data_IF_843021474142
#
_entry.id   IF_843021474142
#
_cell.length_a   1.000
_cell.length_b   1.000
_cell.length_c   1.000
_cell.angle_alpha   90.00
_cell.angle_beta   90.00
_cell.angle_gamma   90.00
#
_symmetry.space_group_name_H-M   'P 1'
#
loop_
_entity.id
_entity.type
_entity.pdbx_description
1 polymer ?
#
# COMPACT_ATOMS: atom_id res chain seq x y z
N UNK A 1 7.66 -24.47 55.93
CA UNK A 1 7.10 -23.67 56.28
C UNK A 1 6.14 -24.50 56.47
N UNK A 2 5.69 -23.79 57.98
CA UNK A 2 3.98 -24.89 58.62
C UNK A 2 3.27 -24.26 58.26
N UNK A 3 2.19 -24.77 58.14
CA UNK A 3 0.56 -23.72 57.15
C UNK A 3 0.27 -23.55 59.04
N UNK A 4 -0.15 -22.74 59.15
CA UNK A 4 -1.01 -22.53 60.77
C UNK A 4 -2.82 -23.04 60.55
N UNK A 5 -2.85 -23.54 61.40
CA UNK A 5 -4.39 -24.42 62.01
C UNK A 5 -5.06 -22.90 61.71
N UNK A 6 -6.37 -23.01 61.05
CA UNK A 6 -7.43 -22.54 61.14
C UNK A 6 -7.59 -21.39 60.17
N UNK A 7 -6.66 -21.05 58.96
CA UNK A 7 -7.30 -20.23 57.89
C UNK A 7 -7.04 -21.47 56.50
N UNK A 8 -7.86 -21.04 55.80
CA UNK A 8 -7.77 -22.16 54.68
C UNK A 8 -6.44 -21.72 53.50
N UNK A 9 -6.36 -22.90 53.11
CA UNK A 9 -4.78 -22.99 52.41
C UNK A 9 -5.18 -21.63 50.95
N UNK A 10 -3.86 -21.50 50.48
CA UNK A 10 -4.50 -20.73 49.34
C UNK A 10 -4.44 -21.81 48.24
N UNK A 11 -4.46 -23.18 48.34
CA UNK A 11 -4.47 -24.47 47.34
C UNK A 11 -6.10 -24.80 47.79
N UNK A 12 -6.60 -24.95 48.71
CA UNK A 12 -8.00 -25.26 49.22
C UNK A 12 -8.82 -23.91 48.55
N UNK A 13 -8.39 -22.50 48.05
CA UNK A 13 -9.09 -21.58 47.41
C UNK A 13 -9.91 -21.70 45.87
N UNK A 14 -8.35 -22.13 45.59
CA UNK A 14 -8.57 -22.84 44.12
C UNK A 14 -9.46 -23.65 43.65
N UNK A 15 -9.43 -24.65 44.70
CA UNK A 15 -10.59 -26.08 44.31
C UNK A 15 -11.72 -26.04 44.60
N UNK A 16 -12.28 -25.01 45.11
CA UNK A 16 -13.69 -24.68 45.93
C UNK A 16 -14.56 -23.66 44.92
N UNK A 17 -13.90 -23.13 43.91
CA UNK A 17 -14.82 -22.10 43.16
C UNK A 17 -15.35 -22.93 42.06
N UNK A 18 -16.19 -24.19 42.00
CA UNK A 18 -16.42 -24.95 41.22
C UNK A 18 -18.06 -25.32 42.06
N UNK A 19 -18.29 -24.00 41.68
CA UNK A 19 -20.41 -24.17 41.80
C UNK A 19 -20.90 -22.51 41.49
N UNK A 20 -21.56 -22.89 40.05
CA UNK A 20 -23.21 -22.30 39.69
C UNK A 20 -23.12 -20.49 40.06
N UNK A 21 -22.21 -20.22 38.51
CA UNK A 21 -23.39 -19.03 38.11
C UNK A 21 -23.57 -19.48 36.61
N UNK A 22 -24.76 -19.79 36.74
CA UNK A 22 -25.86 -19.41 34.90
C UNK A 22 -25.68 -17.70 34.92
N UNK A 23 -24.74 -17.46 34.17
CA UNK A 23 -24.90 -15.89 34.00
C UNK A 23 -25.91 -16.23 32.53
N UNK A 24 -26.91 -15.87 32.41
CA UNK A 24 -27.78 -15.65 31.42
C UNK A 24 -26.75 -14.99 30.41
N UNK A 25 -26.70 -14.74 29.11
CA UNK A 25 -26.08 -14.89 27.68
C UNK A 25 -26.50 -13.07 27.76
N UNK A 26 -25.76 -11.95 28.33
CA UNK A 26 -25.32 -11.00 27.82
C UNK A 26 -24.28 -11.29 26.51
N UNK A 27 -24.95 -11.62 25.76
CA UNK A 27 -24.21 -11.38 24.68
C UNK A 27 -23.91 -9.79 24.63
N UNK A 28 -22.42 -9.90 24.48
CA UNK A 28 -21.91 -8.50 24.23
C UNK A 28 -21.87 -8.39 22.59
N UNK A 29 -23.02 -8.04 22.07
CA UNK A 29 -22.93 -7.73 20.57
C UNK A 29 -21.58 -6.95 20.22
N UNK A 30 -20.66 -7.60 19.75
CA UNK A 30 -19.42 -6.33 19.43
C UNK A 30 -20.29 -5.94 18.49
N UNK A 31 -20.79 -4.50 18.78
CA UNK A 31 -21.08 -3.65 17.65
C UNK A 31 -19.74 -2.78 17.15
N UNK A 32 -19.53 -3.48 16.07
CA UNK A 32 -18.86 -2.69 14.99
C UNK A 32 -18.76 -1.83 15.43
N UNK A 33 -17.29 -1.25 15.57
CA UNK A 33 -17.41 0.69 15.34
C UNK A 33 -17.87 0.84 14.26
N UNK A 34 -18.79 1.99 13.89
CA UNK A 34 -19.38 2.68 12.51
C UNK A 34 -17.65 3.21 12.05
N UNK A 35 -17.06 2.65 10.90
CA UNK A 35 -16.00 2.55 10.38
C UNK A 35 -16.56 4.12 9.68
N UNK A 36 -16.06 5.05 9.61
CA UNK A 36 -16.22 6.44 9.07
C UNK A 36 -15.67 6.48 7.45
N UNK A 37 -16.14 6.89 6.59
CA UNK A 37 -16.18 6.40 5.56
C UNK A 37 -14.88 7.14 4.88
N UNK A 38 -14.41 6.54 4.13
CA UNK A 38 -12.99 7.13 3.50
C UNK A 38 -13.33 8.18 3.22
N UNK A 39 -12.38 9.48 3.20
CA UNK A 39 -12.43 10.67 2.41
C UNK A 39 -12.15 10.51 0.55
N UNK A 40 -13.08 11.01 -0.20
CA UNK A 40 -12.63 10.61 -1.15
C UNK A 40 -11.67 11.11 -2.03
N UNK A 41 -11.15 10.60 -3.16
CA UNK A 41 -9.68 10.67 -3.47
C UNK A 41 -9.73 12.14 -4.44
N UNK A 42 -10.76 12.73 -4.45
CA UNK A 42 -11.00 14.04 -5.23
C UNK A 42 -10.74 15.00 -4.21
N UNK A 43 -11.47 14.84 -2.30
CA UNK A 43 -10.99 15.56 -1.67
C UNK A 43 -9.89 15.33 -1.00
N UNK A 44 -8.97 14.56 -1.30
CA UNK A 44 -7.48 14.22 -0.63
C UNK A 44 -6.59 15.02 -0.21
N UNK A 45 -6.05 15.78 1.02
CA UNK A 45 -5.26 16.50 1.02
C UNK A 45 -3.93 16.32 0.62
N UNK A 46 -3.56 16.57 -0.48
CA UNK A 46 -2.17 16.34 -1.18
C UNK A 46 -1.25 16.78 -0.68
N UNK A 47 0.08 15.87 -0.04
CA UNK A 47 1.50 16.39 0.37
C UNK A 47 2.03 16.34 -0.70
N UNK A 48 2.22 15.89 -1.98
CA UNK A 48 3.20 16.19 -3.06
C UNK A 48 2.70 16.69 -4.14
N UNK A 49 1.79 16.14 -4.54
CA UNK A 49 1.12 16.09 -6.63
C UNK A 49 0.05 17.56 -5.96
N UNK A 50 0.61 18.28 -7.50
CA UNK A 50 -0.37 19.21 -8.00
C UNK A 50 -1.52 18.69 -8.15
N UNK A 51 -2.58 19.51 -8.76
CA UNK A 51 -3.59 18.85 -9.63
C UNK A 51 -3.18 18.37 -11.04
N UNK A 52 -2.23 18.73 -11.54
CA UNK A 52 -2.11 17.76 -12.90
C UNK A 52 -1.66 16.54 -12.46
N UNK A 53 -0.25 16.25 -11.61
CA UNK A 53 0.40 15.14 -11.08
C UNK A 53 -0.50 14.45 -10.77
N UNK A 54 -1.41 14.15 -9.79
CA UNK A 54 -2.65 13.80 -9.19
C UNK A 54 -3.36 13.38 -9.89
N UNK A 55 -4.00 13.88 -10.82
CA UNK A 55 -5.07 13.56 -11.95
C UNK A 55 -4.01 12.34 -13.04
N UNK A 56 -2.84 12.37 -13.25
CA UNK A 56 -1.76 11.47 -13.77
C UNK A 56 -1.64 10.74 -13.09
N UNK A 57 -1.81 10.73 -12.14
CA UNK A 57 -1.01 9.40 -10.76
C UNK A 57 -2.28 8.26 -10.52
N UNK A 58 -3.68 9.32 -10.39
CA UNK A 58 -5.32 8.54 -10.60
C UNK A 58 -5.46 7.70 -11.99
N UNK A 59 -5.21 8.42 -12.92
CA UNK A 59 -5.09 7.70 -14.03
C UNK A 59 -4.32 6.90 -14.44
N UNK A 60 -3.20 6.86 -14.20
CA UNK A 60 -2.30 5.85 -14.68
C UNK A 60 -2.05 4.58 -13.78
N UNK A 61 -2.18 4.51 -11.94
CA UNK A 61 -2.50 3.85 -11.14
C UNK A 61 -3.71 2.76 -11.79
N UNK A 62 -4.85 3.30 -11.81
CA UNK A 62 -5.57 2.68 -12.60
C UNK A 62 -6.00 1.79 -13.55
N UNK A 63 -4.93 2.05 -14.89
CA UNK A 63 -4.32 1.32 -15.68
C UNK A 63 -3.52 0.05 -15.22
N UNK A 64 -2.72 0.32 -14.37
CA UNK A 64 -1.61 -1.05 -14.11
C UNK A 64 -2.19 -1.75 -12.78
N UNK A 65 -3.49 -1.36 -12.08
CA UNK A 65 -4.81 -2.61 -11.70
C UNK A 65 -5.73 -1.42 -11.50
N UNK A 66 -6.30 -2.54 -12.65
CA UNK A 66 -7.78 -1.93 -12.93
C UNK A 66 -8.96 -2.47 -11.71
N UNK A 67 -9.98 -1.81 -11.90
CA UNK A 67 -11.32 -2.19 -11.11
C UNK A 67 -12.31 -3.16 -11.65
N UNK A 68 -12.01 -3.62 -12.73
CA UNK A 68 -12.83 -4.84 -13.56
C UNK A 68 -12.41 -6.33 -13.48
N UNK A 69 -11.31 -6.43 -12.64
CA UNK A 69 -10.45 -7.78 -12.38
C UNK A 69 -11.62 -8.44 -11.56
N UNK A 70 -11.18 -9.71 -10.97
CA UNK A 70 -11.83 -10.37 -9.60
C UNK A 70 -11.45 -9.85 -8.25
N UNK A 71 -10.57 -8.92 -8.34
CA UNK A 71 -10.10 -8.04 -6.92
C UNK A 71 -10.19 -6.57 -7.27
N UNK A 72 -10.29 -6.06 -5.79
CA UNK A 72 -10.15 -4.39 -5.65
C UNK A 72 -8.82 -3.34 -6.73
N UNK A 73 -9.26 -2.74 -7.59
CA UNK A 73 -8.14 -1.72 -8.18
C UNK A 73 -7.42 -1.00 -6.96
N UNK A 74 -6.54 0.10 -7.71
CA UNK A 74 -5.35 0.78 -7.25
C UNK A 74 -6.39 1.98 -6.51
N UNK A 75 -7.32 2.33 -7.12
CA UNK A 75 -8.44 3.57 -6.42
C UNK A 75 -9.23 3.11 -5.50
N UNK A 76 -9.74 1.95 -5.39
CA UNK A 76 -10.26 0.94 -4.09
C UNK A 76 -9.38 0.97 -2.87
N UNK A 77 -8.11 0.48 -3.49
CA UNK A 77 -7.33 0.72 -2.46
C UNK A 77 -6.44 1.60 -2.11
N UNK A 78 -6.96 3.00 -2.55
CA UNK A 78 -6.56 3.82 -2.42
C UNK A 78 -4.54 3.92 -2.76
N UNK A 79 -4.12 3.23 -3.27
CA UNK A 79 -2.50 3.44 -3.99
C UNK A 79 -1.89 4.80 -4.81
N UNK A 80 -2.86 6.13 -5.35
CA UNK A 80 -2.80 7.21 -5.36
C UNK A 80 -2.24 7.90 -3.65
N UNK A 81 -2.98 7.71 -3.31
CA UNK A 81 -2.61 8.28 -1.64
C UNK A 81 -1.27 7.87 -0.79
N UNK A 82 -1.18 6.79 -1.01
CA UNK A 82 0.73 5.80 -0.59
C UNK A 82 1.65 6.53 -1.31
N UNK A 83 1.19 6.61 -2.76
CA UNK A 83 2.33 7.18 -3.48
C UNK A 83 2.41 8.68 -2.85
N UNK A 84 1.34 9.86 -3.22
CA UNK A 84 1.65 10.76 -2.51
C UNK A 84 2.46 11.19 -1.28
N UNK A 85 2.00 10.34 -0.26
CA UNK A 85 2.64 10.12 1.12
C UNK A 85 4.15 9.64 0.89
N UNK A 86 4.59 8.76 0.54
CA UNK A 86 5.90 8.51 -0.07
C UNK A 86 6.71 9.75 -0.38
N UNK A 87 6.03 10.45 -1.46
CA UNK A 87 7.19 10.90 -2.22
C UNK A 87 7.33 12.24 -1.47
N UNK A 88 6.26 12.34 -0.18
CA UNK A 88 6.03 13.54 0.67
C UNK A 88 7.41 13.33 1.55
N UNK A 89 7.75 12.15 1.60
CA UNK A 89 8.42 11.78 3.11
C UNK A 89 9.83 11.29 2.64
N UNK A 90 10.95 10.69 3.47
CA UNK A 90 12.20 10.69 3.78
C UNK A 90 12.40 9.90 2.23
N UNK A 91 11.81 8.59 1.83
CA UNK A 91 11.73 8.19 0.71
C UNK A 91 11.57 8.73 -0.71
N UNK A 92 10.78 9.79 -0.62
CA UNK A 92 10.68 10.73 -2.07
C UNK A 92 12.25 11.42 -2.00
N UNK A 93 12.60 12.06 -0.73
CA UNK A 93 13.67 12.97 -0.77
C UNK A 93 15.02 11.89 -0.74
N UNK A 94 14.96 10.91 -0.93
CA UNK A 94 16.14 9.72 -1.07
C UNK A 94 17.11 9.93 0.47
N UNK A 95 16.59 10.22 1.31
CA UNK A 95 17.66 10.60 2.77
C UNK A 95 18.13 9.66 3.26
N UNK A 96 17.68 8.89 3.22
CA UNK A 96 18.77 6.88 3.61
C UNK A 96 19.61 6.19 2.30
N UNK A 97 19.39 7.48 0.84
CA UNK A 97 20.10 6.38 -0.11
C UNK A 97 21.22 7.69 -0.24
N UNK A 98 22.35 6.34 -0.69
CA UNK A 98 23.83 6.95 -1.09
C UNK A 98 23.80 7.37 -2.55
N UNK A 99 23.44 8.72 -2.51
CA UNK A 99 22.70 9.76 -3.40
C UNK A 99 24.33 11.01 -3.75
N UNK A 100 25.59 10.30 -3.71
CA UNK A 100 26.52 11.35 -4.01
C UNK A 100 27.27 10.35 -5.17
N UNK A 101 27.64 11.64 -6.03
CA UNK A 101 28.45 11.10 -7.51
C UNK A 101 29.52 10.33 -7.63
N UNK A 102 30.20 10.10 -8.48
CA UNK A 102 29.66 10.35 -9.93
C UNK A 102 28.50 9.73 -10.25
N UNK A 103 27.45 10.15 -11.03
CA UNK A 103 26.13 9.83 -11.33
C UNK A 103 26.70 9.35 -12.85
N UNK A 104 26.18 8.67 -13.76
CA UNK A 104 26.20 8.28 -15.16
C UNK A 104 24.78 7.68 -15.20
N UNK A 105 23.86 8.84 -15.57
CA UNK A 105 22.23 8.02 -15.93
C UNK A 105 22.44 7.84 -17.35
N UNK A 106 23.29 7.51 -18.38
CA UNK A 106 23.72 6.56 -19.48
C UNK A 106 23.79 5.62 -19.40
N UNK A 107 24.19 5.09 -18.06
CA UNK A 107 25.04 3.83 -17.78
C UNK A 107 24.06 2.45 -18.51
N UNK A 108 24.58 1.69 -18.68
CA UNK A 108 23.54 0.23 -19.12
C UNK A 108 23.08 0.44 -17.06
N UNK A 109 21.33 -0.25 -17.38
CA UNK A 109 20.82 -0.28 -16.48
C UNK A 109 20.85 -1.51 -15.43
N UNK A 110 21.58 -2.51 -15.60
CA UNK A 110 22.38 -3.77 -14.64
C UNK A 110 22.69 -2.70 -13.73
N UNK A 111 23.34 -1.25 -13.84
CA UNK A 111 24.45 -0.74 -12.90
C UNK A 111 23.77 -0.10 -11.53
N UNK A 112 22.31 -0.22 -11.90
CA UNK A 112 21.40 0.01 -10.75
C UNK A 112 20.88 1.40 -10.85
N UNK A 113 20.56 2.07 -9.87
CA UNK A 113 20.59 3.63 -9.58
C UNK A 113 21.79 4.94 -10.15
N UNK A 114 21.95 5.20 -11.01
CA UNK A 114 22.80 6.01 -11.92
C UNK A 114 22.19 7.45 -12.01
N UNK A 115 20.85 8.05 -12.28
CA UNK A 115 20.53 8.62 -11.88
C UNK A 115 20.62 9.96 -10.88
N UNK A 116 21.18 10.79 -10.87
CA UNK A 116 21.06 12.59 -9.89
C UNK A 116 19.97 12.65 -8.98
N UNK A 117 18.69 12.34 -9.63
CA UNK A 117 17.59 12.81 -9.09
C UNK A 117 17.00 11.79 -8.08
N UNK A 118 16.37 12.09 -6.79
CA UNK A 118 16.00 11.16 -5.95
C UNK A 118 14.39 10.93 -6.56
N UNK A 119 13.66 10.05 -5.78
CA UNK A 119 12.23 9.52 -6.60
C UNK A 119 11.49 10.73 -6.82
N UNK A 120 11.23 11.47 -5.80
CA UNK A 120 10.90 12.47 -5.99
C UNK A 120 10.43 13.43 -7.32
N UNK A 121 12.01 14.15 -7.05
CA UNK A 121 12.11 14.54 -8.48
C UNK A 121 12.25 13.55 -10.11
N UNK A 122 11.59 12.41 -9.82
CA UNK A 122 11.99 11.51 -11.18
C UNK A 122 10.38 11.86 -11.21
N UNK A 123 9.69 12.01 -10.55
CA UNK A 123 8.04 12.01 -10.80
C UNK A 123 7.52 13.34 -11.14
N UNK A 124 8.21 14.47 -10.37
CA UNK A 124 8.15 15.87 -10.93
C UNK A 124 8.59 16.71 -12.46
N UNK A 125 9.64 15.75 -12.68
CA UNK A 125 10.30 15.89 -14.35
C UNK A 125 9.51 14.79 -15.08
N UNK A 126 9.62 13.60 -14.77
CA UNK A 126 8.91 12.56 -15.65
C UNK A 126 7.43 12.91 -15.86
N UNK A 127 6.21 13.19 -15.46
CA UNK A 127 4.84 13.03 -15.58
C UNK A 127 4.80 14.43 -16.60
N UNK A 128 5.40 15.64 -15.89
CA UNK A 128 5.36 16.28 -17.60
C UNK A 128 5.91 16.18 -18.84
N UNK A 129 7.09 15.75 -19.26
CA UNK A 129 8.02 15.19 -20.09
C UNK A 129 7.22 13.80 -20.65
N UNK A 130 6.51 13.02 -20.27
CA UNK A 130 5.57 12.00 -21.05
C UNK A 130 4.63 12.52 -21.42
N UNK A 131 4.09 13.36 -20.29
CA UNK A 131 2.89 13.98 -21.03
C UNK A 131 2.96 14.86 -21.78
N UNK A 132 4.04 15.37 -22.20
CA UNK A 132 4.87 16.33 -23.78
C UNK A 132 4.50 15.41 -24.80
N UNK A 133 5.06 13.91 -24.51
CA UNK A 133 5.22 13.00 -25.70
C UNK A 133 3.61 12.24 -25.68
N UNK A 134 2.74 12.67 -24.93
CA UNK A 134 1.14 12.40 -25.05
C UNK A 134 0.81 13.09 -26.31
N UNK A 135 1.34 14.43 -25.83
CA UNK A 135 0.89 15.34 -26.70
C UNK A 135 1.00 15.17 -28.17
N UNK A 136 2.61 15.11 -28.48
CA UNK A 136 2.97 15.14 -29.88
C UNK A 136 2.03 13.51 -30.45
N UNK A 137 2.17 13.02 -29.77
CA UNK A 137 1.50 11.25 -30.47
C UNK A 137 0.12 11.51 -30.94
N UNK A 138 -0.22 12.17 -29.79
CA UNK A 138 -1.96 11.64 -29.58
C UNK A 138 -2.66 13.51 -29.71
N UNK A 139 -2.14 14.29 -29.64
CA UNK A 139 -2.72 15.82 -29.63
C UNK A 139 -3.84 16.12 -28.16
N UNK A 140 -3.37 15.01 -27.25
CA UNK A 140 -3.84 15.07 -25.88
C UNK A 140 -2.97 14.41 -24.89
N UNK A 141 -3.36 15.07 -23.62
CA UNK A 141 -2.40 14.77 -22.13
C UNK A 141 -2.60 13.36 -22.12
N UNK A 142 -1.96 12.19 -21.55
CA UNK A 142 -2.48 11.06 -21.01
C UNK A 142 -3.63 11.31 -20.30
N UNK A 143 -3.91 11.95 -19.77
CA UNK A 143 -5.54 11.76 -18.60
C UNK A 143 -6.74 11.80 -20.06
N UNK A 144 -6.32 12.69 -20.64
CA UNK A 144 -7.08 12.65 -21.47
C UNK A 144 -7.42 12.01 -22.80
N UNK A 145 -6.55 11.01 -23.06
CA UNK A 145 -6.65 10.04 -23.72
C UNK A 145 -7.38 8.87 -23.60
N UNK A 146 -8.08 8.11 -24.38
CA UNK A 146 -9.03 6.64 -24.47
C UNK A 146 -7.94 5.56 -23.51
N UNK A 147 -9.03 4.85 -22.53
CA UNK A 147 -7.88 3.66 -21.92
C UNK A 147 -7.38 2.96 -22.94
N UNK A 148 -7.41 2.50 -24.04
CA UNK A 148 -6.48 1.75 -24.57
C UNK A 148 -5.63 2.87 -25.38
N UNK A 149 -5.72 3.93 -25.06
CA UNK A 149 -4.15 4.99 -25.93
C UNK A 149 -3.58 5.00 -24.74
N UNK A 150 -4.15 4.81 -23.52
CA UNK A 150 -3.60 5.00 -22.39
C UNK A 150 -2.57 3.89 -22.17
N UNK A 151 -3.54 2.74 -22.48
CA UNK A 151 -2.33 1.05 -22.30
C UNK A 151 -1.39 1.13 -23.02
N UNK A 152 -1.35 1.71 -24.68
CA UNK A 152 -0.81 1.27 -25.21
C UNK A 152 0.95 2.64 -24.85
N UNK A 153 0.70 3.88 -24.16
CA UNK A 153 0.97 5.15 -23.91
C UNK A 153 1.79 4.61 -22.71
N UNK A 154 1.44 3.62 -21.74
CA UNK A 154 1.99 3.67 -20.93
C UNK A 154 3.17 2.16 -21.15
N UNK A 155 2.49 1.39 -22.16
CA UNK A 155 3.33 0.39 -22.63
C UNK A 155 4.48 0.68 -23.70
N UNK A 156 4.09 2.07 -24.06
CA UNK A 156 5.61 3.03 -24.98
C UNK A 156 6.91 3.12 -23.75
N UNK A 157 6.09 4.06 -22.75
CA UNK A 157 6.76 4.50 -21.76
C UNK A 157 7.65 3.38 -20.88
N UNK A 158 7.48 2.20 -20.75
CA UNK A 158 7.56 0.75 -20.01
C UNK A 158 8.72 0.34 -21.32
N UNK A 159 8.77 0.42 -21.91
CA UNK A 159 9.40 -0.24 -22.86
C UNK A 159 10.55 0.99 -23.66
N UNK A 160 10.19 2.33 -23.10
CA UNK A 160 12.06 2.95 -23.31
C UNK A 160 11.51 3.78 -24.78
N UNK A 161 10.39 3.56 -25.32
CA UNK A 161 9.87 4.36 -26.56
C UNK A 161 10.09 5.52 -26.54
N UNK A 162 9.49 6.35 -25.28
CA UNK A 162 8.83 7.81 -25.30
C UNK A 162 10.29 8.73 -25.69
N UNK A 163 11.42 7.81 -25.29
CA UNK A 163 12.64 8.80 -25.49
C UNK A 163 12.77 9.87 -24.26
N UNK A 164 12.24 9.69 -23.36
CA UNK A 164 12.64 10.16 -22.05
C UNK A 164 14.29 10.61 -21.75
N UNK A 165 14.64 11.65 -20.83
CA UNK A 165 16.33 11.97 -20.82
C UNK A 165 16.27 11.17 -20.09
N UNK A 166 18.08 10.57 -19.95
CA UNK A 166 18.61 9.50 -19.43
C UNK A 166 18.31 9.10 -17.61
N UNK A 167 18.02 10.30 -17.49
CA UNK A 167 18.09 10.62 -16.00
C UNK A 167 16.55 10.47 -15.52
N UNK A 168 15.87 10.20 -16.27
CA UNK A 168 14.06 9.53 -15.92
C UNK A 168 14.02 8.17 -16.71
N UNK A 169 15.02 7.38 -16.84
CA UNK A 169 14.84 6.31 -17.44
C UNK A 169 14.02 5.73 -15.90
N UNK A 170 14.40 5.86 -14.75
CA UNK A 170 14.07 5.33 -13.62
C UNK A 170 11.72 5.17 -13.72
N UNK A 171 11.38 6.10 -14.26
CA UNK A 171 10.32 6.70 -13.97
C UNK A 171 9.38 6.12 -14.26
N UNK A 172 9.04 4.91 -15.16
CA UNK A 172 8.27 3.78 -15.32
C UNK A 172 8.70 2.81 -14.42
N UNK A 173 9.58 2.44 -13.53
CA UNK A 173 9.81 1.36 -13.20
C UNK A 173 9.73 1.72 -11.54
N UNK A 174 9.70 2.97 -10.96
CA UNK A 174 8.98 3.61 -9.91
C UNK A 174 7.75 3.93 -9.76
N UNK A 175 7.09 4.06 -10.51
CA UNK A 175 6.00 4.24 -10.91
C UNK A 175 4.95 2.64 -10.46
N UNK A 176 5.53 1.56 -11.27
CA UNK A 176 5.00 0.28 -11.27
C UNK A 176 5.53 -0.06 -9.89
N UNK A 177 6.17 -0.03 -9.42
CA UNK A 177 7.03 -0.54 -8.29
C UNK A 177 6.06 0.53 -7.28
N UNK A 178 5.93 1.93 -7.15
CA UNK A 178 5.52 2.42 -6.23
C UNK A 178 3.65 2.04 -6.13
N UNK A 179 3.03 1.73 -7.13
CA UNK A 179 1.97 0.89 -7.42
C UNK A 179 1.67 -0.04 -6.80
N UNK A 180 2.69 -1.36 -6.83
CA UNK A 180 2.54 -2.62 -6.25
C UNK A 180 2.76 -2.13 -4.58
N UNK A 181 3.94 -1.49 -4.49
CA UNK A 181 3.99 -1.48 -2.89
C UNK A 181 2.63 -0.67 -2.13
N UNK A 182 2.22 0.64 -2.88
CA UNK A 182 0.80 1.20 -2.07
C UNK A 182 -0.20 0.07 -2.45
N UNK A 183 -0.17 -0.72 -3.37
CA UNK A 183 -1.25 -2.08 -3.04
C UNK A 183 -1.34 -3.44 -2.05
N UNK A 184 -0.45 -3.67 -1.37
CA UNK A 184 0.23 -4.83 -0.80
C UNK A 184 1.06 -3.89 0.97
N UNK A 185 1.26 -2.92 1.14
CA UNK A 185 1.80 -1.99 2.20
C UNK A 185 0.82 -2.35 3.40
N UNK A 186 1.24 -2.41 4.62
CA UNK A 186 -0.32 -1.90 5.37
C UNK A 186 -0.96 -0.63 5.68
N UNK A 187 -2.03 -0.86 5.71
CA UNK A 187 -2.65 0.45 5.09
C UNK A 187 -2.43 1.63 6.30
N UNK A 188 -1.93 1.92 6.98
CA UNK A 188 -1.21 3.19 7.72
C UNK A 188 -0.27 3.47 7.14
N UNK A 189 0.33 3.73 6.05
CA UNK A 189 1.01 3.89 4.84
C UNK A 189 0.55 4.75 3.46
N UNK A 190 -1.17 5.03 3.82
CA UNK A 190 -2.24 5.65 2.74
C UNK A 190 -2.75 4.47 1.79
N UNK A 191 -2.07 3.79 1.14
CA UNK A 191 -2.32 2.69 0.35
C UNK A 191 -3.15 1.23 1.23
N UNK A 192 -3.45 -0.02 0.26
CA UNK A 192 -3.92 -0.80 0.68
C UNK A 192 -5.60 -0.43 1.73
N UNK A 193 -6.23 0.28 1.47
CA UNK A 193 -7.14 0.75 2.51
C UNK A 193 -8.21 -0.41 2.84
N UNK A 194 -8.31 -0.78 3.96
CA UNK A 194 -9.07 -1.17 4.72
C UNK A 194 -8.69 -2.84 4.34
N UNK A 195 -7.10 -2.61 4.33
CA UNK A 195 -6.81 -4.21 4.03
C UNK A 195 -7.68 -4.99 2.90
N UNK A 196 -8.21 -4.38 1.60
CA UNK A 196 -9.04 -5.11 0.53
C UNK A 196 -7.55 -5.86 -0.38
N UNK A 197 -6.90 -5.65 -0.41
CA UNK A 197 -5.98 -6.18 -1.36
C UNK A 197 -5.49 -8.03 -0.91
N UNK A 198 -5.15 -7.37 0.99
CA UNK A 198 -5.04 -8.84 1.88
C UNK A 198 -6.17 -9.61 1.80
N UNK A 199 -7.05 -8.99 2.16
CA UNK A 199 -8.17 -9.62 1.97
C UNK A 199 -8.29 -10.69 1.10
N UNK A 200 -8.07 -9.65 -0.45
CA UNK A 200 -8.19 -10.72 -1.78
C UNK A 200 -7.36 -11.90 -1.88
N UNK A 201 -5.95 -11.70 -1.40
CA UNK A 201 -5.12 -12.45 -2.05
C UNK A 201 -5.07 -13.54 -0.53
N UNK A 202 -5.97 -13.52 0.22
CA UNK A 202 -6.22 -14.34 1.54
C UNK A 202 -4.35 -14.00 2.30
N UNK A 203 -4.23 -12.93 2.45
CA UNK A 203 -3.02 -12.79 3.29
C UNK A 203 -3.41 -12.14 4.52
N UNK A 204 -3.42 -12.97 5.84
CA UNK A 204 -3.46 -12.66 7.13
C UNK A 204 -3.64 -11.24 8.10
N UNK A 205 -2.12 -10.23 7.24
CA UNK A 205 -1.89 -9.10 8.00
C UNK A 205 -0.56 -9.36 8.63
N UNK A 206 -0.33 -8.53 9.52
CA UNK A 206 0.50 -8.43 10.62
C UNK A 206 0.14 -9.06 11.78
N UNK A 207 -0.10 -10.21 11.79
CA UNK A 207 -0.77 -11.27 13.14
C UNK A 207 0.70 -11.03 13.75
N UNK A 208 0.89 -11.21 14.84
CA UNK A 208 2.33 -11.92 15.57
C UNK A 208 2.66 -12.84 16.06
N UNK A 209 1.62 -13.54 15.76
CA UNK A 209 1.63 -14.97 16.23
C UNK A 209 0.94 -16.10 15.48
N UNK A 210 1.44 -17.20 14.74
CA UNK A 210 0.95 -18.42 13.86
C UNK A 210 1.23 -19.70 14.78
N UNK A 211 1.75 -19.80 16.28
CA UNK A 211 2.42 -20.59 16.92
C UNK A 211 1.45 -22.36 17.10
N UNK A 212 -0.03 -21.88 16.70
CA UNK A 212 -0.93 -23.18 16.94
C UNK A 212 -1.13 -23.57 15.35
N UNK A 213 -1.01 -22.81 14.22
CA UNK A 213 -1.24 -22.77 12.54
C UNK A 213 0.15 -23.85 12.30
N UNK A 214 1.63 -23.77 13.02
CA UNK A 214 2.65 -24.48 12.10
C UNK A 214 2.63 -25.65 11.70
N UNK A 215 1.85 -26.48 12.49
CA UNK A 215 1.74 -27.92 12.15
C UNK A 215 0.59 -28.16 10.77
N UNK A 216 -0.23 -27.28 10.66
CA UNK A 216 -1.63 -27.30 10.03
C UNK A 216 -1.25 -26.70 8.16
N UNK A 217 -0.77 -27.71 7.56
CA UNK A 217 -0.20 -27.58 6.47
C UNK A 217 -1.58 -27.54 5.32
N UNK A 218 -1.65 -26.74 4.39
CA UNK A 218 -2.67 -26.87 3.67
C UNK A 218 -4.40 -26.51 3.81
N UNK A 219 -4.37 -26.08 5.22
CA UNK A 219 -5.68 -25.81 5.67
C UNK A 219 -5.23 -23.94 5.70
N UNK A 220 -6.70 -23.17 4.89
CA UNK A 220 -6.80 -21.76 4.49
C UNK A 220 -6.94 -21.53 6.38
N UNK A 221 -6.22 -20.02 6.35
CA UNK A 221 -6.22 -19.56 7.55
C UNK A 221 -7.82 -18.82 7.65
N UNK A 222 -8.89 -19.04 9.02
CA UNK A 222 -10.35 -18.75 9.55
C UNK A 222 -10.07 -17.43 9.42
N UNK A 223 -9.10 -16.63 9.50
CA UNK A 223 -9.22 -14.89 10.54
C UNK A 223 -8.80 -14.51 9.24
N UNK A 224 -9.54 -12.90 8.71
CA UNK A 224 -9.44 -11.82 7.90
C UNK A 224 -7.96 -10.85 8.58
N UNK A 225 -7.59 -10.08 7.52
CA UNK A 225 -6.33 -9.20 7.69
C UNK A 225 -6.51 -8.80 9.11
N UNK A 226 -4.85 -8.27 9.79
CA UNK A 226 -5.21 -7.16 10.79
C UNK A 226 -3.76 -6.49 10.29
N UNK A 227 -4.06 -5.34 10.56
CA UNK A 227 -2.86 -4.60 10.26
C UNK A 227 -1.96 -4.23 11.61
N UNK A 228 -0.67 -3.46 11.44
CA UNK A 228 0.34 -3.15 12.10
C UNK A 228 -0.32 -1.96 13.43
N UNK A 229 -2.03 -1.04 12.85
CA UNK A 229 -2.43 -0.75 13.98
C UNK A 229 -3.71 -1.41 14.99
N UNK A 230 -3.50 -2.71 14.60
CA UNK A 230 -4.61 -3.74 14.75
C UNK A 230 -5.73 -3.40 14.48
N UNK A 231 -6.00 -2.55 13.21
CA UNK A 231 -7.30 -3.11 12.66
C UNK A 231 -7.45 -4.20 12.38
N UNK A 232 -8.82 -4.49 11.39
CA UNK A 232 -9.48 -5.55 10.89
C UNK A 232 -10.34 -5.56 9.90
N UNK A 233 -9.94 -6.11 8.47
CA UNK A 233 -11.10 -6.48 8.13
C UNK A 233 -12.47 -7.08 7.77
#
# INVERSE_FOLDING_TARGET
>A
MTDLPGYPSRRSFLKASAASVMLSGLAVSAQAEPKTPPVPLEDHERQYFNDLEWAFILAATARLIPSDGDGPGALETRVPVFIDLQLAGDYGRADDWYMVGPHDPSADPTRGWQTPLNPAQIYRQGIPAFNGWCEQKYSAAFTALTPEQQDEALTALQKGEVGLQPELREFFALLLQNTKEGYFADPMYGGNHGMQAWTYIGFPGARGSYKEWVERYNVAYPLGPVSIKGERA
#
